data_IF_877790712029
#
_entry.id   IF_877790712029
#
_cell.length_a   1.000
_cell.length_b   1.000
_cell.length_c   1.000
_cell.angle_alpha   90.00
_cell.angle_beta   90.00
_cell.angle_gamma   90.00
#
_symmetry.space_group_name_H-M   'P 1'
#
loop_
_entity.id
_entity.type
_entity.pdbx_description
1 polymer ?
#
# COMPACT_ATOMS: atom_id res chain seq x y z
N UNK A 1 -32.65 18.78 -28.72
CA UNK A 1 -31.01 18.11 -28.18
C UNK A 1 -30.16 19.13 -28.76
N UNK A 2 -29.29 19.83 -27.94
CA UNK A 2 -28.66 20.54 -28.17
C UNK A 2 -27.36 19.65 -28.78
N UNK A 3 -26.35 19.87 -29.99
CA UNK A 3 -24.83 19.34 -30.47
C UNK A 3 -24.52 19.07 -28.96
N UNK A 4 -23.84 19.80 -27.86
CA UNK A 4 -23.11 19.40 -27.13
C UNK A 4 -23.67 18.21 -25.91
N UNK A 5 -25.32 18.39 -26.01
CA UNK A 5 -25.75 17.30 -25.06
C UNK A 5 -25.75 16.02 -25.68
N UNK A 6 -25.81 15.50 -26.53
CA UNK A 6 -25.96 14.35 -27.29
C UNK A 6 -23.99 13.77 -27.12
N UNK A 7 -23.49 14.96 -27.28
CA UNK A 7 -21.88 14.63 -27.00
C UNK A 7 -21.28 14.30 -26.10
N UNK A 8 -21.89 14.97 -25.19
CA UNK A 8 -21.36 14.68 -23.42
C UNK A 8 -22.10 13.64 -23.30
N UNK A 9 -23.11 12.50 -23.41
CA UNK A 9 -23.03 12.18 -23.08
C UNK A 9 -22.95 10.88 -23.71
N UNK A 10 -22.06 10.49 -25.12
CA UNK A 10 -21.51 9.38 -25.58
C UNK A 10 -20.38 9.45 -24.94
N UNK A 11 -19.66 11.08 -24.17
CA UNK A 11 -18.45 10.56 -23.81
C UNK A 11 -18.24 10.21 -22.40
N UNK A 12 -19.47 10.55 -21.60
CA UNK A 12 -19.61 10.05 -19.91
C UNK A 12 -19.41 8.37 -20.40
N UNK A 13 -20.56 7.83 -21.64
CA UNK A 13 -20.67 6.25 -21.48
C UNK A 13 -19.60 5.84 -22.50
N UNK A 14 -18.94 6.14 -23.21
CA UNK A 14 -17.04 5.78 -23.10
C UNK A 14 -16.51 5.59 -21.98
N UNK A 15 -16.38 6.77 -21.10
CA UNK A 15 -15.43 6.85 -20.07
C UNK A 15 -15.88 5.44 -18.69
N UNK A 16 -17.36 4.98 -18.76
CA UNK A 16 -18.15 4.35 -17.91
C UNK A 16 -17.85 3.12 -18.75
N UNK A 17 -17.82 2.51 -19.80
CA UNK A 17 -17.44 1.69 -20.57
C UNK A 17 -15.68 0.97 -20.02
N UNK A 18 -15.12 2.20 -20.28
CA UNK A 18 -13.84 1.57 -20.19
C UNK A 18 -13.68 1.48 -18.70
N UNK A 19 -13.93 2.17 -17.74
CA UNK A 19 -14.50 1.62 -16.52
C UNK A 19 -14.74 0.73 -15.56
N UNK A 20 -15.93 -0.14 -16.26
CA UNK A 20 -16.16 -1.22 -16.50
C UNK A 20 -15.61 -2.76 -16.85
N UNK A 21 -15.10 -2.23 -18.21
CA UNK A 21 -13.95 -2.91 -18.84
C UNK A 21 -12.44 -3.38 -18.17
N UNK A 22 -12.06 -1.89 -17.42
CA UNK A 22 -11.01 -2.60 -16.57
C UNK A 22 -11.75 -3.38 -15.11
N UNK A 23 -12.95 -2.74 -14.63
CA UNK A 23 -13.47 -3.76 -13.49
C UNK A 23 -13.53 -5.23 -13.95
N UNK A 24 -13.86 -5.39 -15.24
CA UNK A 24 -14.07 -7.02 -15.56
C UNK A 24 -12.55 -7.78 -15.62
N UNK A 25 -11.61 -6.96 -16.76
CA UNK A 25 -9.83 -7.07 -16.16
C UNK A 25 -9.22 -7.67 -14.99
N UNK A 26 -9.99 -6.92 -14.32
CA UNK A 26 -9.64 -7.24 -12.79
C UNK A 26 -10.84 -7.88 -11.90
N UNK A 27 -11.02 -8.60 -12.12
CA UNK A 27 -12.55 -9.39 -11.19
C UNK A 27 -11.64 -10.30 -10.23
N UNK A 28 -10.67 -10.98 -10.43
CA UNK A 28 -9.47 -11.33 -9.07
C UNK A 28 -8.94 -11.03 -8.70
N UNK A 29 -8.19 -9.84 -9.17
CA UNK A 29 -7.48 -8.75 -8.09
C UNK A 29 -8.18 -7.31 -8.53
N UNK A 30 -9.43 -7.06 -7.76
CA UNK A 30 -10.10 -5.68 -7.63
C UNK A 30 -9.28 -4.57 -7.04
N UNK A 31 -8.28 -4.65 -6.53
CA UNK A 31 -7.62 -4.26 -5.96
C UNK A 31 -7.04 -3.08 -6.83
N UNK A 32 -6.28 -3.72 -7.57
CA UNK A 32 -5.43 -3.35 -8.90
C UNK A 32 -5.97 -2.05 -10.06
N UNK A 33 -7.60 -2.36 -9.73
CA UNK A 33 -8.84 -1.44 -10.43
C UNK A 33 -9.40 -0.19 -9.69
N UNK A 34 -8.60 0.13 -8.52
CA UNK A 34 -8.94 0.69 -7.47
C UNK A 34 -8.17 1.94 -7.77
N UNK A 35 -8.42 3.24 -7.38
CA UNK A 35 -8.23 4.65 -7.41
C UNK A 35 -7.40 4.42 -5.96
N UNK A 36 -5.81 4.73 -5.89
CA UNK A 36 -5.07 4.58 -4.60
C UNK A 36 -5.59 6.13 -3.69
N UNK A 37 -6.12 5.41 -2.82
CA UNK A 37 -6.38 6.52 -1.57
C UNK A 37 -5.38 7.09 -0.67
N UNK A 38 -4.93 8.75 -0.57
CA UNK A 38 -4.36 9.17 -0.14
C UNK A 38 -3.90 8.76 1.41
N UNK A 39 -4.85 8.73 2.39
CA UNK A 39 -4.83 8.31 3.70
C UNK A 39 -3.66 7.17 4.00
N UNK A 40 -4.18 5.97 3.03
CA UNK A 40 -3.60 4.82 3.19
C UNK A 40 -2.11 5.17 2.50
N UNK A 41 -1.61 5.56 1.50
CA UNK A 41 -0.11 5.85 1.67
C UNK A 41 0.57 7.00 2.66
N UNK A 42 -0.41 8.34 3.16
CA UNK A 42 -0.51 8.58 4.49
C UNK A 42 0.04 7.74 5.77
N UNK A 43 -0.71 6.63 5.96
CA UNK A 43 -0.41 5.75 7.11
C UNK A 43 1.09 5.35 6.73
N UNK A 44 1.63 4.82 5.76
CA UNK A 44 2.29 4.40 4.93
C UNK A 44 4.33 5.30 5.50
N UNK A 45 3.71 5.99 4.59
CA UNK A 45 4.93 7.22 4.57
C UNK A 45 5.37 8.29 5.98
N UNK A 46 4.16 8.04 6.23
CA UNK A 46 4.15 9.39 7.52
C UNK A 46 4.72 10.81 7.72
N UNK A 47 4.15 11.41 6.17
CA UNK A 47 4.85 12.71 6.18
C UNK A 47 4.98 14.12 7.32
N UNK A 48 6.39 14.62 7.47
CA UNK A 48 6.49 15.26 9.05
C UNK A 48 5.90 16.65 8.85
N UNK A 49 5.63 16.96 7.50
CA UNK A 49 4.92 18.34 7.49
C UNK A 49 4.23 18.54 5.94
N UNK A 50 3.65 19.61 6.24
CA UNK A 50 2.58 20.09 5.08
C UNK A 50 2.94 21.66 4.59
N UNK A 51 3.42 21.37 3.32
CA UNK A 51 3.43 22.81 2.58
C UNK A 51 2.24 23.61 1.91
N UNK A 52 2.08 24.61 1.54
CA UNK A 52 1.57 25.50 1.01
C UNK A 52 2.26 25.41 -0.63
N UNK A 53 2.02 25.14 -1.88
CA UNK A 53 3.24 25.02 -2.88
C UNK A 53 2.32 26.18 -4.17
N UNK A 54 1.19 27.39 -3.72
CA UNK A 54 0.02 27.28 -4.55
C UNK A 54 0.05 27.07 -5.66
N UNK A 55 -0.20 27.78 -6.71
CA UNK A 55 -1.17 27.33 -7.98
C UNK A 55 0.10 26.95 -8.77
N UNK A 56 0.17 26.05 -9.28
CA UNK A 56 0.76 25.12 -11.00
C UNK A 56 0.26 24.25 -11.53
N UNK A 57 0.82 24.47 -12.86
CA UNK A 57 0.31 23.51 -14.25
C UNK A 57 0.63 22.22 -14.04
N UNK A 58 -0.03 20.88 -13.41
CA UNK A 58 0.82 19.81 -13.20
C UNK A 58 0.63 18.94 -14.47
N UNK A 59 1.41 17.50 -14.24
CA UNK A 59 1.08 16.82 -15.17
C UNK A 59 -0.37 15.66 -14.88
N UNK A 60 -1.00 15.28 -15.62
CA UNK A 60 -2.21 14.76 -15.26
C UNK A 60 -1.69 13.04 -15.15
N UNK A 61 -0.61 12.61 -15.73
CA UNK A 61 -0.21 10.85 -15.47
C UNK A 61 0.55 10.87 -14.05
N UNK A 62 0.69 11.77 -13.49
CA UNK A 62 1.12 11.94 -12.04
C UNK A 62 0.08 12.02 -10.80
N UNK A 63 -1.17 12.16 -11.55
CA UNK A 63 -2.42 11.96 -10.60
C UNK A 63 -2.78 10.91 -10.59
N UNK A 64 -2.31 10.24 -9.37
CA UNK A 64 -2.39 8.52 -9.08
C UNK A 64 -3.27 8.09 -8.45
N UNK A 65 -3.93 9.33 -7.48
CA UNK A 65 -5.12 9.04 -6.34
C UNK A 65 -6.14 10.11 -5.89
N UNK A 66 -6.76 9.67 -4.64
CA UNK A 66 -7.72 10.83 -4.42
C UNK A 66 -7.59 10.81 -2.55
N UNK A 67 -8.09 11.73 -2.05
CA UNK A 67 -8.25 11.59 -0.43
C UNK A 67 -9.69 11.08 -0.25
N UNK A 68 -10.31 11.61 -1.25
CA UNK A 68 -11.60 10.96 -1.30
C UNK A 68 -12.42 10.41 -2.71
N UNK A 69 -13.53 9.88 -2.45
CA UNK A 69 -13.83 9.26 -3.55
C UNK A 69 -13.28 8.71 -4.96
N UNK A 70 -12.35 7.63 -3.86
CA UNK A 70 -11.53 6.75 -4.51
C UNK A 70 -12.17 5.57 -4.92
N UNK A 71 -13.69 5.28 -4.24
CA UNK A 71 -14.47 4.33 -4.64
C UNK A 71 -15.41 4.87 -5.88
N UNK A 72 -15.67 6.07 -6.15
CA UNK A 72 -16.56 6.42 -7.53
C UNK A 72 -15.99 6.22 -9.00
N UNK A 73 -14.53 6.09 -8.73
CA UNK A 73 -13.66 6.19 -10.30
C UNK A 73 -12.96 4.73 -10.07
N UNK A 74 -12.38 4.19 -10.84
CA UNK A 74 -11.22 3.22 -11.17
C UNK A 74 -9.80 4.09 -11.21
N UNK A 75 -8.76 3.01 -11.18
CA UNK A 75 -7.11 3.58 -11.23
C UNK A 75 -7.06 4.52 -12.47
N UNK A 76 -7.93 4.56 -13.40
CA UNK A 76 -7.71 5.31 -14.09
C UNK A 76 -8.53 6.82 -14.08
N UNK A 77 -9.23 7.30 -13.03
CA UNK A 77 -9.86 7.91 -12.74
C UNK A 77 -11.45 8.01 -13.66
N UNK A 78 -11.77 6.62 -14.50
CA UNK A 78 -12.79 7.26 -15.31
C UNK A 78 -13.85 6.33 -14.13
N UNK A 79 -15.38 6.58 -14.67
CA UNK A 79 -16.32 7.17 -13.30
C UNK A 79 -17.07 5.66 -13.57
N UNK A 80 -17.29 5.21 -12.13
CA UNK A 80 -18.01 3.76 -12.29
C UNK A 80 -19.62 3.51 -11.84
N UNK A 81 -20.26 4.71 -11.68
CA UNK A 81 -21.45 4.61 -11.75
C UNK A 81 -22.07 5.49 -12.36
N UNK A 82 -23.21 5.50 -12.81
CA UNK A 82 -24.13 6.40 -13.69
C UNK A 82 -24.97 7.81 -12.39
N UNK A 83 -24.38 7.55 -11.30
CA UNK A 83 -24.70 9.06 -10.57
C UNK A 83 -23.59 10.15 -10.97
N UNK A 84 -23.08 10.01 -11.25
CA UNK A 84 -21.58 10.60 -12.10
C UNK A 84 -22.47 11.57 -12.66
N UNK A 85 -22.74 10.78 -13.55
CA UNK A 85 -22.99 11.28 -15.04
C UNK A 85 -23.33 13.01 -15.43
N UNK A 86 -24.58 13.22 -14.35
CA UNK A 86 -24.79 15.07 -14.58
C UNK A 86 -23.68 15.67 -14.27
N UNK A 87 -23.14 15.46 -13.16
CA UNK A 87 -21.69 16.70 -13.18
C UNK A 87 -20.40 16.22 -13.76
N UNK A 88 -20.56 15.28 -14.61
CA UNK A 88 -19.45 14.80 -15.68
C UNK A 88 -19.84 15.49 -16.45
N UNK A 89 -20.94 15.03 -17.25
CA UNK A 89 -21.45 15.58 -18.16
C UNK A 89 -21.13 17.74 -18.31
N UNK A 90 -21.98 18.16 -17.29
CA UNK A 90 -21.44 19.23 -17.15
C UNK A 90 -19.64 19.70 -17.31
N UNK A 91 -19.15 19.09 -16.92
CA UNK A 91 -17.79 19.50 -16.58
C UNK A 91 -17.07 19.39 -17.95
N UNK A 92 -17.66 18.17 -19.16
CA UNK A 92 -17.06 18.13 -20.11
C UNK A 92 -17.78 19.03 -21.22
N UNK A 93 -18.80 19.56 -21.07
CA UNK A 93 -19.60 20.39 -22.11
C UNK A 93 -19.22 21.86 -21.46
N UNK A 94 -18.20 22.30 -20.28
CA UNK A 94 -17.54 23.33 -20.16
C UNK A 94 -16.04 23.42 -20.85
N UNK A 95 -15.24 21.74 -20.83
CA UNK A 95 -14.50 21.80 -21.61
C UNK A 95 -14.81 21.47 -23.00
N UNK A 96 -15.78 21.18 -23.59
CA UNK A 96 -16.15 21.71 -24.95
C UNK A 96 -16.08 22.76 -25.63
N UNK A 97 -16.60 23.64 -24.48
CA UNK A 97 -17.53 25.63 -24.63
C UNK A 97 -16.51 25.76 -24.17
N UNK A 98 -14.97 25.49 -24.07
CA UNK A 98 -14.11 26.20 -23.60
C UNK A 98 -13.88 27.34 -21.97
N UNK A 99 -14.55 26.82 -21.39
CA UNK A 99 -15.07 27.38 -20.31
C UNK A 99 -14.21 26.93 -19.32
N UNK A 100 -12.82 28.24 -19.40
CA UNK A 100 -12.20 28.15 -18.02
C UNK A 100 -13.22 28.26 -16.62
N UNK A 101 -12.18 26.97 -16.31
CA UNK A 101 -12.98 25.58 -14.96
C UNK A 101 -12.19 26.64 -13.88
N UNK A 102 -12.72 26.21 -12.33
CA UNK A 102 -11.55 26.98 -11.66
C UNK A 102 -10.47 25.38 -11.49
N UNK A 103 -9.01 25.82 -10.51
CA UNK A 103 -8.45 24.33 -10.94
C UNK A 103 -8.66 23.44 -10.17
N UNK A 104 -8.05 22.27 -9.92
CA UNK A 104 -8.39 21.61 -8.82
C UNK A 104 -7.54 21.42 -7.81
N UNK A 105 -7.79 20.74 -6.89
CA UNK A 105 -7.00 20.46 -5.70
C UNK A 105 -6.19 19.63 -5.37
N UNK A 106 -5.51 19.88 -4.99
CA UNK A 106 -3.95 18.53 -4.73
C UNK A 106 -3.52 18.38 -3.73
N UNK A 107 -2.78 16.84 -3.49
CA UNK A 107 -2.07 16.93 -2.48
C UNK A 107 -0.92 16.22 -3.03
N UNK A 108 0.35 16.50 -2.94
CA UNK A 108 1.54 16.27 -3.43
C UNK A 108 2.40 15.56 -2.71
N UNK A 109 2.86 14.00 -2.85
CA UNK A 109 3.42 13.30 -1.85
C UNK A 109 4.42 12.19 -2.33
N UNK A 110 5.32 12.43 -1.95
CA UNK A 110 6.52 11.51 -2.57
C UNK A 110 6.72 11.84 -4.34
N UNK A 111 5.98 12.48 -4.71
CA UNK A 111 6.16 13.10 -6.26
C UNK A 111 5.33 12.73 -7.41
N UNK A 112 3.96 12.22 -6.63
CA UNK A 112 2.69 11.99 -7.31
C UNK A 112 1.67 12.76 -6.75
N UNK A 113 0.25 13.10 -7.14
CA UNK A 113 -0.92 13.92 -6.97
C UNK A 113 -1.68 13.12 -6.71
N UNK A 114 -2.51 13.86 -5.12
CA UNK A 114 -3.95 13.12 -4.78
C UNK A 114 -4.98 13.92 -5.40
N UNK A 115 -5.94 14.08 -5.33
CA UNK A 115 -7.07 15.09 -5.66
C UNK A 115 -7.74 15.04 -4.53
N UNK A 116 -7.75 16.23 -3.92
CA UNK A 116 -9.22 16.79 -2.63
C UNK A 116 -10.09 17.23 -3.46
N UNK A 117 -9.91 18.32 -4.44
CA UNK A 117 -11.35 18.47 -5.24
C UNK A 117 -10.89 18.88 -6.47
N UNK A 118 -11.88 18.32 -7.28
CA UNK A 118 -12.14 18.20 -8.80
C UNK A 118 -12.11 17.21 -9.73
N UNK A 119 -12.48 15.36 -8.82
CA UNK A 119 -12.42 14.58 -9.37
C UNK A 119 -12.66 14.21 -10.70
N UNK A 120 -14.25 14.95 -10.57
CA UNK A 120 -15.16 14.80 -12.09
C UNK A 120 -14.10 15.67 -13.35
N UNK A 121 -13.63 16.85 -13.34
CA UNK A 121 -12.48 17.39 -13.91
C UNK A 121 -11.03 16.31 -14.77
N UNK A 122 -10.79 15.76 -13.24
CA UNK A 122 -9.59 14.84 -13.70
C UNK A 122 -9.70 14.07 -14.48
N UNK A 123 -11.07 13.30 -13.93
CA UNK A 123 -11.94 12.03 -15.18
C UNK A 123 -11.93 13.07 -16.18
N UNK A 124 -12.65 14.05 -16.55
CA UNK A 124 -13.14 14.79 -17.78
C UNK A 124 -11.37 14.89 -18.24
N UNK A 125 -10.58 15.35 -18.15
CA UNK A 125 -9.38 15.66 -18.52
C UNK A 125 -8.40 14.79 -18.99
N UNK A 126 -8.69 13.36 -18.62
CA UNK A 126 -7.87 12.03 -18.77
C UNK A 126 -8.58 11.23 -19.70
N UNK A 127 -9.96 11.48 -20.07
CA UNK A 127 -10.83 10.94 -20.59
C UNK A 127 -10.18 11.53 -22.26
N UNK A 128 -10.00 12.85 -22.39
CA UNK A 128 -9.59 13.54 -23.56
C UNK A 128 -8.51 13.56 -23.79
N UNK A 129 -7.25 12.86 -23.09
CA UNK A 129 -5.95 13.00 -23.24
C UNK A 129 -5.27 13.86 -23.02
N UNK A 130 -5.94 14.95 -22.31
CA UNK A 130 -5.40 16.29 -21.70
C UNK A 130 -3.66 16.02 -21.01
N UNK A 131 -2.63 16.48 -21.58
CA UNK A 131 -1.11 16.37 -20.65
C UNK A 131 -1.29 16.84 -19.34
N UNK A 132 -1.73 18.35 -18.88
CA UNK A 132 -1.23 19.05 -17.81
C UNK A 132 -2.89 19.77 -17.36
N UNK A 133 -2.79 20.23 -16.21
CA UNK A 133 -4.33 20.35 -15.44
C UNK A 133 -3.52 21.42 -14.47
N UNK A 134 -4.30 22.36 -14.56
CA UNK A 134 -4.17 23.35 -13.30
C UNK A 134 -4.55 23.12 -11.92
N UNK A 135 -3.45 23.39 -10.79
CA UNK A 135 -3.52 22.31 -9.81
C UNK A 135 -3.54 24.05 -8.58
N UNK A 136 -4.25 23.74 -7.51
CA UNK A 136 -4.02 24.18 -5.93
C UNK A 136 -3.05 22.94 -5.42
N UNK A 137 -1.89 23.52 -5.03
CA UNK A 137 -0.83 21.99 -4.64
C UNK A 137 -0.36 22.43 -3.16
N UNK A 138 -0.59 21.24 -2.64
CA UNK A 138 -0.31 21.25 -0.81
C UNK A 138 0.88 20.12 -0.90
N UNK A 139 2.10 20.23 -0.30
CA UNK A 139 2.74 19.32 -0.43
C UNK A 139 2.98 18.77 1.25
N UNK A 140 2.91 17.35 0.84
CA UNK A 140 3.26 16.39 1.97
C UNK A 140 4.68 15.81 2.27
N UNK A 141 5.74 16.30 2.68
CA UNK A 141 6.61 15.95 2.88
C UNK A 141 7.28 14.20 3.44
N UNK A 142 8.05 13.87 2.37
CA UNK A 142 8.43 12.16 2.65
C UNK A 142 9.58 12.16 1.72
N UNK A 143 10.29 11.59 2.48
CA UNK A 143 12.16 11.13 2.18
C UNK A 143 12.31 10.17 1.23
N UNK A 144 11.19 9.86 0.32
CA UNK A 144 11.46 8.82 -0.96
C UNK A 144 10.23 9.63 -1.93
N UNK A 145 10.93 9.39 -2.91
CA UNK A 145 10.11 10.09 -4.49
C UNK A 145 9.99 8.47 -4.82
N UNK A 146 8.23 8.59 -5.02
CA UNK A 146 7.77 7.41 -6.24
C UNK A 146 7.93 7.65 -7.35
N UNK A 147 8.30 6.17 -8.37
CA UNK A 147 8.37 6.09 -9.72
C UNK A 147 7.19 6.22 -9.89
N UNK A 148 6.42 6.41 -11.09
CA UNK A 148 5.07 6.40 -11.62
C UNK A 148 4.15 4.83 -10.85
N UNK A 149 3.86 5.17 -9.70
CA UNK A 149 2.89 3.79 -8.87
C UNK A 149 1.67 3.59 -9.90
N UNK A 150 1.63 2.41 -10.01
CA UNK A 150 0.30 2.03 -10.81
C UNK A 150 -0.73 1.57 -9.99
N UNK A 151 -0.20 0.71 -8.65
CA UNK A 151 -1.51 0.70 -7.46
C UNK A 151 -0.65 0.44 -6.29
N UNK A 152 -1.46 0.44 -5.46
CA UNK A 152 -1.17 -0.09 -3.82
C UNK A 152 -0.15 -0.80 -3.64
N UNK A 153 0.02 -1.86 -4.40
CA UNK A 153 1.43 -3.13 -4.16
C UNK A 153 2.10 -2.36 -4.60
N UNK A 154 2.05 -1.50 -5.27
CA UNK A 154 3.42 -1.24 -6.43
C UNK A 154 4.20 0.08 -5.45
N UNK A 155 3.31 0.59 -4.56
CA UNK A 155 3.56 1.57 -3.62
C UNK A 155 4.76 0.81 -2.67
N UNK A 156 3.81 0.24 -1.94
CA UNK A 156 4.47 -0.95 -0.63
C UNK A 156 5.87 -1.15 -1.02
N UNK A 157 5.62 -1.87 -2.64
CA UNK A 157 7.23 -2.19 -2.82
C UNK A 157 8.41 -1.28 -2.73
N UNK A 158 8.20 -0.39 -3.76
CA UNK A 158 8.77 1.07 -3.87
C UNK A 158 9.18 1.64 -2.66
N UNK A 159 8.33 1.38 -1.35
CA UNK A 159 8.72 1.64 -0.09
C UNK A 159 9.89 1.09 0.60
N UNK A 160 9.37 -0.56 0.80
CA UNK A 160 10.54 -1.94 1.03
C UNK A 160 11.20 -1.39 0.34
N UNK A 161 11.51 -1.23 -0.60
CA UNK A 161 13.14 -1.59 -1.20
C UNK A 161 13.55 -0.03 -1.01
N UNK A 162 12.96 1.28 -0.72
CA UNK A 162 13.77 2.17 0.13
C UNK A 162 13.92 2.29 0.78
N UNK A 163 13.25 1.94 2.33
CA UNK A 163 13.73 1.14 3.61
C UNK A 163 14.78 0.28 3.23
N UNK A 164 14.84 -0.80 2.64
CA UNK A 164 15.97 -2.11 2.49
C UNK A 164 16.94 -1.15 1.83
N UNK A 165 17.45 -0.31 0.96
CA UNK A 165 18.44 0.83 0.52
C UNK A 165 19.39 1.22 1.96
N UNK A 166 18.37 2.16 2.41
CA UNK A 166 18.87 2.94 3.67
C UNK A 166 18.93 2.17 4.67
N UNK A 167 19.02 1.27 5.12
CA UNK A 167 19.14 0.30 6.14
C UNK A 167 20.33 -1.02 6.04
N UNK A 168 20.46 -0.80 4.79
CA UNK A 168 21.82 -1.01 4.23
C UNK A 168 23.07 -0.36 4.03
N UNK A 169 22.43 0.76 3.64
CA UNK A 169 23.70 1.76 3.48
C UNK A 169 24.08 2.22 5.31
N UNK A 170 22.95 2.54 5.47
CA UNK A 170 23.64 3.18 7.04
C UNK A 170 24.11 1.69 7.97
N UNK A 171 24.24 0.82 8.17
CA UNK A 171 24.00 0.22 9.09
C UNK A 171 25.60 -0.84 8.33
N UNK A 172 25.87 -1.14 6.88
CA UNK A 172 26.70 -2.11 6.31
C UNK A 172 26.31 -3.28 6.90
N UNK A 173 24.77 -3.83 7.03
CA UNK A 173 24.40 -5.25 7.15
C UNK A 173 24.96 -5.96 6.37
N UNK A 174 25.12 -5.88 5.19
CA UNK A 174 25.01 -6.86 3.80
C UNK A 174 26.52 -7.29 4.13
N UNK A 175 27.55 -6.15 4.23
CA UNK A 175 28.91 -6.65 4.40
C UNK A 175 29.31 -6.67 5.52
N UNK A 176 28.80 -6.56 6.55
CA UNK A 176 29.11 -7.32 8.00
C UNK A 176 28.95 -8.94 7.79
N UNK A 177 27.62 -8.97 7.75
CA UNK A 177 26.84 -10.70 7.89
C UNK A 177 27.10 -11.33 6.41
N UNK A 178 27.48 -11.30 5.15
CA UNK A 178 27.77 -11.31 4.29
C UNK A 178 26.09 -11.68 3.56
N UNK A 179 24.81 -11.35 4.29
CA UNK A 179 23.73 -11.39 3.95
C UNK A 179 22.69 -10.66 2.86
N UNK A 180 22.71 -10.66 2.09
CA UNK A 180 21.88 -9.52 1.38
C UNK A 180 20.30 -9.60 0.64
N UNK A 181 19.66 -10.63 1.45
CA UNK A 181 18.30 -11.16 1.12
C UNK A 181 17.78 -11.22 2.27
N UNK A 182 18.17 -10.39 3.19
CA UNK A 182 16.94 -9.65 4.06
C UNK A 182 16.04 -9.14 3.78
N UNK A 183 15.13 -9.72 3.29
CA UNK A 183 13.49 -9.11 2.58
C UNK A 183 12.49 -8.89 3.67
N UNK A 184 11.68 -8.12 3.48
CA UNK A 184 10.47 -7.67 3.57
C UNK A 184 8.97 -7.76 2.85
N UNK A 185 8.05 -8.37 3.12
CA UNK A 185 7.04 -8.07 2.39
C UNK A 185 6.16 -6.48 2.47
N UNK A 186 5.96 -5.86 4.04
CA UNK A 186 5.62 -4.84 4.71
C UNK A 186 6.91 -4.10 5.03
N UNK A 187 6.26 -2.05 5.17
CA UNK A 187 6.50 -0.96 5.16
C UNK A 187 7.40 -1.23 6.62
N UNK A 188 8.21 -0.34 7.36
CA UNK A 188 8.56 -0.15 8.68
C UNK A 188 9.44 -1.40 9.30
N UNK A 189 9.92 -2.84 8.92
CA UNK A 189 10.19 -3.84 8.92
C UNK A 189 11.98 -3.82 9.00
N UNK A 190 12.55 -2.35 8.63
CA UNK A 190 13.85 -2.25 8.70
C UNK A 190 14.28 -1.61 10.36
N UNK A 191 13.07 -0.62 10.21
CA UNK A 191 13.24 -0.16 11.95
C UNK A 191 12.80 -0.97 12.92
N UNK A 192 12.46 -1.79 12.52
CA UNK A 192 11.95 -2.63 13.47
C UNK A 192 12.97 -4.12 13.83
N UNK A 193 13.66 -4.19 13.33
CA UNK A 193 14.98 -5.07 13.18
C UNK A 193 16.16 -3.94 13.47
N UNK A 194 16.49 -2.41 13.30
CA UNK A 194 17.59 -2.04 13.58
C UNK A 194 17.25 -1.62 15.13
N UNK A 195 15.76 -1.84 15.52
CA UNK A 195 15.31 -1.67 17.26
C UNK A 195 16.17 -3.00 17.99
N UNK A 196 15.99 -4.07 17.50
CA UNK A 196 15.94 -5.45 17.54
C UNK A 196 17.77 -5.33 17.65
N UNK A 197 18.58 -4.97 16.83
CA UNK A 197 19.84 -5.37 17.33
C UNK A 197 20.04 -4.10 18.19
N UNK A 198 20.07 -3.02 18.21
CA UNK A 198 19.90 -2.10 19.27
C UNK A 198 19.64 -2.41 20.84
N UNK A 199 18.59 -3.00 21.12
CA UNK A 199 18.15 -4.00 22.18
C UNK A 199 19.30 -5.26 22.83
N UNK A 200 19.38 -6.17 21.00
CA UNK A 200 20.72 -6.89 21.88
C UNK A 200 21.77 -6.14 21.86
N UNK A 201 22.26 -5.45 21.31
CA UNK A 201 23.45 -4.52 21.61
C UNK A 201 23.40 -4.05 23.21
N UNK A 202 22.02 -3.04 24.00
CA UNK A 202 22.11 -3.24 24.98
C UNK A 202 22.67 -4.37 26.14
N UNK A 203 21.62 -5.99 25.81
CA UNK A 203 21.73 -6.69 26.87
C UNK A 203 23.29 -7.24 26.85
N UNK A 204 24.40 -7.27 25.47
CA UNK A 204 25.66 -7.80 25.07
C UNK A 204 26.65 -6.67 26.04
N UNK A 205 26.70 -5.49 25.79
CA UNK A 205 26.87 -5.00 26.85
C UNK A 205 27.12 -4.72 28.36
N UNK A 206 25.77 -5.38 28.97
CA UNK A 206 25.48 -4.89 30.78
C UNK A 206 27.10 -6.00 30.92
N UNK A 207 27.23 -6.76 30.80
CA UNK A 207 28.66 -7.16 31.22
C UNK A 207 30.12 -7.29 30.81
N UNK A 208 30.02 -6.28 30.25
CA UNK A 208 31.26 -5.52 29.90
C UNK A 208 32.07 -4.19 30.16
N UNK A 209 33.14 -4.22 30.18
CA UNK A 209 33.95 -2.84 30.26
C UNK A 209 33.70 -1.72 29.23
N UNK A 210 33.97 -2.38 28.32
CA UNK A 210 34.19 -1.84 26.49
C UNK A 210 33.22 -1.45 26.42
N UNK A 211 32.19 -0.94 25.24
CA UNK A 211 31.04 -1.11 24.78
C UNK A 211 31.48 -1.36 22.99
N UNK A 212 30.55 -2.42 23.10
CA UNK A 212 30.50 -3.42 21.91
C UNK A 212 30.50 -2.21 20.60
N UNK A 213 30.64 -2.69 19.60
CA UNK A 213 30.53 -1.51 18.28
C UNK A 213 29.21 -1.71 17.54
N UNK A 214 28.90 -0.98 17.08
CA UNK A 214 27.58 -1.51 16.26
C UNK A 214 27.80 -2.65 15.32
N UNK A 215 28.85 -2.90 14.31
CA UNK A 215 29.54 -3.59 13.35
C UNK A 215 29.22 -4.95 14.27
N UNK A 216 29.76 -5.47 14.99
CA UNK A 216 30.17 -6.69 16.51
C UNK A 216 28.41 -6.91 16.78
N UNK A 217 27.90 -5.50 17.27
CA UNK A 217 26.28 -6.31 17.86
C UNK A 217 25.49 -6.37 16.61
N UNK A 218 25.74 -6.24 15.45
CA UNK A 218 25.13 -6.64 14.03
C UNK A 218 25.41 -7.99 13.52
N UNK A 219 26.39 -8.42 13.65
CA UNK A 219 27.22 -9.59 13.78
C UNK A 219 26.55 -10.81 14.38
N UNK A 220 26.58 -9.78 16.06
CA UNK A 220 26.45 -10.76 16.82
C UNK A 220 24.65 -11.12 17.17
N UNK A 221 23.87 -10.07 16.58
CA UNK A 221 22.34 -10.43 17.10
C UNK A 221 22.07 -11.45 15.41
N UNK A 222 22.63 -11.54 14.06
CA UNK A 222 22.53 -12.12 13.29
C UNK A 222 22.51 -13.44 13.31
N UNK A 223 24.15 -13.79 14.14
CA UNK A 223 24.26 -15.39 14.46
C UNK A 223 23.80 -15.77 15.17
N UNK A 224 23.44 -15.36 16.92
CA UNK A 224 22.95 -15.17 18.03
C UNK A 224 21.51 -15.44 17.95
N UNK A 225 20.59 -14.60 17.17
CA UNK A 225 19.12 -13.83 17.40
C UNK A 225 18.70 -14.54 16.08
N UNK A 226 18.85 -13.84 14.73
CA UNK A 226 18.04 -14.04 13.88
C UNK A 226 18.35 -15.41 12.83
N UNK A 227 19.76 -15.47 12.92
CA UNK A 227 19.77 -16.96 11.87
C UNK A 227 19.01 -17.99 12.26
N UNK A 228 19.29 -18.57 14.08
CA UNK A 228 19.18 -19.76 14.41
C UNK A 228 17.45 -19.54 14.63
N UNK A 229 16.85 -18.52 14.75
CA UNK A 229 15.20 -18.56 14.46
C UNK A 229 14.81 -18.60 12.92
N UNK A 230 15.21 -18.07 11.99
CA UNK A 230 15.21 -18.43 10.96
C UNK A 230 15.59 -19.69 10.35
N UNK A 231 16.39 -20.40 11.24
CA UNK A 231 16.64 -21.85 10.59
C UNK A 231 15.00 -22.56 10.82
N UNK A 232 15.22 -22.33 12.20
CA UNK A 232 14.02 -23.28 13.06
C UNK A 232 12.53 -23.06 11.58
N UNK A 233 12.08 -22.13 11.73
CA UNK A 233 11.36 -21.83 10.30
C UNK A 233 11.64 -22.49 9.59
N UNK A 234 12.84 -22.43 8.64
CA UNK A 234 12.68 -22.88 7.51
C UNK A 234 13.09 -24.93 7.75
N UNK A 235 13.04 -25.33 8.63
CA UNK A 235 13.72 -26.89 9.49
C UNK A 235 12.24 -27.14 9.10
N UNK A 236 11.01 -26.28 10.16
CA UNK A 236 9.71 -26.54 10.07
C UNK A 236 8.80 -26.58 9.30
N UNK A 237 9.07 -25.72 8.07
CA UNK A 237 8.47 -25.42 7.02
C UNK A 237 7.19 -24.32 7.23
N UNK A 238 7.41 -23.73 8.04
CA UNK A 238 6.07 -22.67 8.45
C UNK A 238 6.16 -21.41 7.47
N UNK A 239 6.90 -21.16 6.99
CA UNK A 239 6.70 -20.11 5.36
C UNK A 239 5.58 -21.22 4.61
N UNK A 240 5.43 -22.23 4.57
CA UNK A 240 4.31 -22.66 3.52
C UNK A 240 2.73 -22.52 3.97
N UNK A 241 2.78 -21.54 4.97
CA UNK A 241 1.37 -21.62 5.55
C UNK A 241 1.12 -20.03 5.51
N UNK A 242 2.12 -19.26 5.00
CA UNK A 242 2.34 -17.80 5.15
C UNK A 242 2.64 -17.32 3.52
N UNK A 243 1.70 -17.50 2.37
CA UNK A 243 1.62 -17.04 1.32
C UNK A 243 2.19 -15.71 0.90
N UNK A 244 2.79 -15.49 -0.02
CA UNK A 244 3.57 -13.68 -0.63
C UNK A 244 4.06 -12.92 1.16
N UNK A 245 4.76 -14.05 2.15
CA UNK A 245 5.60 -13.46 3.18
C UNK A 245 6.98 -14.30 3.07
N UNK A 246 7.88 -13.26 3.52
CA UNK A 246 9.17 -13.39 3.90
C UNK A 246 9.95 -14.38 4.89
N UNK A 247 11.06 -15.02 5.01
CA UNK A 247 11.56 -15.48 6.39
C UNK A 247 11.53 -14.16 7.55
N UNK A 248 11.90 -13.06 6.96
CA UNK A 248 12.31 -12.05 8.02
C UNK A 248 10.71 -11.42 8.59
N UNK A 249 10.08 -11.24 7.76
CA UNK A 249 8.58 -11.18 8.23
C UNK A 249 8.18 -12.23 9.48
N UNK A 250 8.58 -13.78 9.47
CA UNK A 250 8.14 -14.57 10.22
C UNK A 250 8.70 -13.91 11.85
N UNK A 251 9.48 -13.97 11.47
CA UNK A 251 11.23 -13.92 12.47
C UNK A 251 10.14 -12.34 13.03
N UNK A 252 9.79 -10.91 12.72
CA UNK A 252 9.69 -9.98 13.34
C UNK A 252 8.17 -10.41 13.84
N UNK A 253 7.17 -11.22 13.30
CA UNK A 253 5.87 -11.74 14.04
C UNK A 253 6.15 -12.52 14.91
N UNK A 254 7.57 -13.38 14.92
CA UNK A 254 7.70 -14.77 15.50
C UNK A 254 8.06 -13.85 17.08
N UNK A 255 8.83 -13.10 17.19
CA UNK A 255 9.54 -11.91 18.14
C UNK A 255 8.51 -11.40 18.87
N UNK A 256 7.62 -10.53 18.03
CA UNK A 256 6.52 -9.65 18.62
C UNK A 256 5.30 -10.75 19.16
N UNK A 257 5.04 -12.00 19.11
CA UNK A 257 4.04 -12.80 19.73
C UNK A 257 5.07 -13.53 21.20
N UNK A 258 5.95 -13.68 21.09
CA UNK A 258 7.38 -14.39 22.10
C UNK A 258 7.34 -13.33 23.16
N UNK A 259 7.32 -12.00 22.75
CA UNK A 259 7.36 -10.67 24.01
C UNK A 259 5.62 -10.92 24.24
N UNK A 260 4.80 -10.58 23.32
CA UNK A 260 3.12 -11.13 24.20
C UNK A 260 3.31 -12.17 24.89
N UNK A 261 3.50 -13.42 25.08
CA UNK A 261 4.00 -14.38 25.64
C UNK A 261 4.77 -14.87 26.80
N UNK A 262 6.00 -13.49 26.98
CA UNK A 262 6.14 -12.97 27.99
C UNK A 262 5.26 -12.55 29.31
N UNK A 263 4.92 -11.27 28.73
CA UNK A 263 3.86 -10.49 29.32
C UNK A 263 2.79 -11.14 30.20
N UNK A 264 1.94 -12.33 29.51
CA UNK A 264 1.31 -12.88 29.72
C UNK A 264 1.84 -13.98 31.06
N UNK A 265 3.03 -15.17 30.41
CA UNK A 265 3.36 -16.21 31.70
C UNK A 265 4.35 -16.09 31.85
N UNK A 266 5.52 -15.13 31.79
CA UNK A 266 6.76 -14.85 32.39
C UNK A 266 7.93 -14.96 31.54
N UNK A 267 9.25 -14.48 31.54
CA UNK A 267 10.15 -14.09 31.16
C UNK A 267 11.16 -15.62 30.54
N UNK A 268 10.42 -17.04 31.50
CA UNK A 268 11.04 -18.06 31.28
C UNK A 268 10.71 -18.96 29.44
N UNK A 269 9.45 -18.38 29.43
CA UNK A 269 9.36 -18.57 27.71
C UNK A 269 10.51 -18.42 26.91
N UNK A 270 11.38 -20.56 26.21
CA UNK A 270 12.30 -20.16 25.19
C UNK A 270 11.76 -19.73 23.98
N UNK A 271 12.48 -18.89 22.78
CA UNK A 271 12.30 -18.18 21.68
C UNK A 271 11.65 -19.45 20.87
N UNK A 272 12.41 -20.81 20.91
CA UNK A 272 12.01 -21.89 20.20
C UNK A 272 10.24 -22.87 20.48
N UNK A 273 9.92 -22.60 21.61
CA UNK A 273 8.79 -22.95 22.06
C UNK A 273 7.57 -22.20 21.58
N UNK A 274 8.01 -20.75 21.35
CA UNK A 274 7.29 -20.06 21.08
C UNK A 274 7.00 -20.04 19.16
N UNK A 275 8.34 -20.06 18.61
CA UNK A 275 7.83 -20.70 17.57
C UNK A 275 6.99 -22.20 16.76
N UNK A 276 6.59 -22.98 18.04
CA UNK A 276 6.20 -24.23 17.95
C UNK A 276 4.72 -23.54 18.06
N UNK A 277 4.72 -23.28 19.24
CA UNK A 277 3.04 -22.35 19.33
C UNK A 277 2.89 -21.46 18.62
N UNK A 278 3.24 -20.53 17.95
CA UNK A 278 3.10 -19.97 16.44
C UNK A 278 2.72 -20.43 15.10
N UNK A 279 3.44 -21.39 14.98
CA UNK A 279 3.07 -22.31 13.87
C UNK A 279 1.96 -23.10 14.37
N UNK A 280 1.65 -23.83 15.70
CA UNK A 280 0.34 -24.53 16.00
C UNK A 280 -1.37 -23.23 15.69
N UNK A 281 -1.09 -22.44 16.47
CA UNK A 281 -2.38 -20.91 16.17
C UNK A 281 -2.21 -20.70 14.98
N UNK A 282 -1.59 -20.48 14.33
CA UNK A 282 -2.02 -19.85 12.97
C UNK A 282 -1.83 -20.63 12.31
N UNK A 283 -1.94 -22.02 12.28
CA UNK A 283 -1.66 -23.21 11.38
C UNK A 283 -3.17 -22.69 10.86
N UNK A 284 -3.18 -22.13 9.61
CA UNK A 284 -4.93 -22.21 8.68
C UNK A 284 -5.04 -23.61 8.03
N UNK A 285 -6.07 -24.26 8.26
CA UNK A 285 -6.41 -25.26 8.44
C UNK A 285 -6.15 -25.15 6.22
N UNK A 286 -5.35 -25.73 5.68
CA UNK A 286 -5.55 -26.17 3.88
C UNK A 286 -7.05 -25.72 3.55
N UNK A 287 -7.94 -26.46 4.26
CA UNK A 287 -9.47 -26.49 3.70
C UNK A 287 -10.09 -25.32 4.28
N UNK A 288 -9.83 -24.18 5.21
CA UNK A 288 -9.89 -23.37 5.70
C UNK A 288 -9.82 -22.04 4.05
N UNK A 289 -8.57 -22.60 3.93
CA UNK A 289 -8.04 -21.43 2.71
C UNK A 289 -9.22 -21.74 1.17
N UNK A 290 -9.21 -23.04 1.14
CA UNK A 290 -9.95 -23.16 -0.43
C UNK A 290 -11.90 -22.84 0.09
N UNK A 291 -11.85 -22.80 1.15
CA UNK A 291 -13.52 -22.48 1.74
C UNK A 291 -13.59 -20.92 1.70
N UNK A 292 -12.26 -20.12 2.22
CA UNK A 292 -12.45 -18.63 2.23
C UNK A 292 -12.34 -18.03 0.70
N UNK A 293 -11.79 -18.98 -0.22
CA UNK A 293 -11.70 -18.53 -1.79
C UNK A 293 -13.08 -18.62 -2.18
N UNK A 294 -13.77 -19.94 -1.91
CA UNK A 294 -15.04 -20.00 -2.17
C UNK A 294 -15.71 -19.16 -1.58
N UNK A 295 -16.11 -19.11 -0.94
CA UNK A 295 -17.12 -18.33 0.39
C UNK A 295 -17.12 -16.84 -0.12
N UNK A 296 -16.22 -16.13 -0.26
CA UNK A 296 -15.72 -15.21 -1.07
C UNK A 296 -16.14 -14.92 -2.39
N UNK A 297 -16.86 -16.05 -3.03
CA UNK A 297 -16.77 -16.49 -4.90
C UNK A 297 -18.52 -16.24 -4.38
N UNK A 298 -19.01 -16.91 -3.23
CA UNK A 298 -20.20 -17.15 -3.00
C UNK A 298 -21.33 -16.39 -2.42
N UNK A 299 -20.25 -15.75 -1.40
CA UNK A 299 -20.91 -13.67 -0.65
C UNK A 299 -20.98 -13.15 -1.69
N UNK A 300 -19.61 -13.07 -2.71
CA UNK A 300 -19.98 -11.83 -3.56
C UNK A 300 -21.26 -12.05 -4.62
N UNK A 301 -21.47 -12.97 -5.01
CA UNK A 301 -22.65 -13.62 -5.82
C UNK A 301 -24.09 -13.33 -5.40
N UNK A 302 -24.32 -13.72 -3.43
CA UNK A 302 -25.83 -13.49 -2.98
C UNK A 302 -25.34 -11.94 -2.72
N UNK A 303 -24.28 -10.80 -2.68
CA UNK A 303 -24.50 -9.30 -2.51
C UNK A 303 -24.82 -8.81 -3.88
N UNK A 304 -24.66 -9.67 -5.04
CA UNK A 304 -25.00 -9.28 -6.60
C UNK A 304 -26.06 -9.47 -6.64
N UNK A 305 -26.90 -10.46 -6.79
CA UNK A 305 -28.67 -11.23 -6.68
C UNK A 305 -29.10 -10.02 -5.79
N UNK A 306 -29.04 -10.09 -3.77
CA UNK A 306 -29.79 -9.53 -3.52
C UNK A 306 -30.02 -8.18 -3.47
N UNK A 307 -28.70 -7.16 -4.53
CA UNK A 307 -28.80 -5.99 -4.96
C UNK A 307 -29.99 -6.00 -6.12
N UNK A 308 -30.03 -7.27 -6.79
CA UNK A 308 -31.00 -6.81 -8.37
C UNK A 308 -32.31 -7.05 -7.88
N UNK A 309 -32.63 -7.75 -6.51
CA UNK A 309 -34.51 -7.41 -6.20
C UNK A 309 -35.13 -6.74 -5.77
N UNK A 310 -34.07 -5.70 -5.08
CA UNK A 310 -33.76 -4.45 -4.45
C UNK A 310 -34.67 -3.30 -5.32
N UNK A 311 -34.24 -3.52 -6.36
CA UNK A 311 -34.97 -2.74 -7.16
C UNK A 311 -35.40 -2.71 -8.42
N UNK A 312 -36.40 -4.20 -7.57
CA UNK A 312 -37.12 -4.79 -8.99
C UNK A 312 -38.90 -4.19 -8.45
N UNK A 313 -39.38 -3.81 -7.36
CA UNK A 313 -40.61 -3.24 -6.69
C UNK A 313 -40.34 -1.73 -6.51
#
# INVERSE_FOLDING_TARGET
>A
MNFSDSQTESDFSKARNKALFNEIQHLLTPEEASLISLNDVKQLLKPKAETYQGMKVIPIDKIVGSEGRYKDFDNHFFPKSNFLKQRWERVDEAAIKDIILPPIKVYELSGVYFVRDGNHRVSVAKSRGTEFIDAEVVSLQSEIKLKNPNNMADIVRQIVNYEKRVFYAETGFGDITDYWCLDFSTPGRYDVIYNHILTHKYYINQNKEEEVTMEEAILSWFNTVYLPLVTSIRKKHILHNFPKRTLADLYVWIVRYWDDLKQKFGDEIPIDEAVVDFDKKYKIPFYKRIVNGVKRIILRKEIDSSSSEISGN
#
